data_IF_835939452553
#
_entry.id   IF_835939452553
#
_cell.length_a   1.000
_cell.length_b   1.000
_cell.length_c   1.000
_cell.angle_alpha   90.00
_cell.angle_beta   90.00
_cell.angle_gamma   90.00
#
_symmetry.space_group_name_H-M   'P 1'
#
loop_
_entity.id
_entity.type
_entity.pdbx_description
1 polymer ?
#
# COMPACT_ATOMS: atom_id res chain seq x y z
N UNK A 1 23.57 12.24 8.54
CA UNK A 1 22.48 11.57 8.78
C UNK A 1 22.01 10.76 6.84
N UNK A 2 22.36 9.31 7.16
CA UNK A 2 21.95 9.08 5.41
C UNK A 2 20.47 8.66 5.83
N UNK A 3 19.34 9.73 4.57
CA UNK A 3 18.02 9.12 4.35
C UNK A 3 18.17 7.93 3.72
N UNK A 4 17.11 6.75 4.20
CA UNK A 4 16.95 5.35 3.60
C UNK A 4 15.59 5.78 2.75
N UNK A 5 15.11 5.12 1.68
CA UNK A 5 14.20 4.81 1.10
C UNK A 5 14.05 3.37 0.66
N UNK A 6 12.68 2.81 1.19
CA UNK A 6 12.31 1.38 0.72
C UNK A 6 11.13 1.45 -0.14
N UNK A 7 10.99 0.66 -1.07
CA UNK A 7 10.12 0.23 -1.63
C UNK A 7 9.60 -1.48 -1.03
N UNK A 8 8.65 -1.36 -0.58
CA UNK A 8 7.66 -2.88 -0.45
C UNK A 8 6.99 -2.96 -0.88
N UNK A 9 7.02 -4.40 -2.22
CA UNK A 9 5.53 -4.89 -2.69
C UNK A 9 5.03 -5.33 -1.68
N UNK A 10 3.39 -5.57 -1.71
CA UNK A 10 2.93 -6.53 -1.09
C UNK A 10 2.54 -7.26 -2.29
N UNK A 11 2.27 -9.04 -1.60
CA UNK A 11 2.48 -9.87 -2.69
C UNK A 11 1.27 -10.99 -1.75
N UNK A 12 0.36 -12.11 -2.75
CA UNK A 12 -0.20 -12.84 -1.89
C UNK A 12 -1.73 -12.98 -2.67
N UNK A 13 -2.14 -14.00 -2.55
CA UNK A 13 -4.01 -14.64 -3.02
C UNK A 13 -4.79 -13.46 -2.99
N UNK A 14 -5.49 -13.88 -3.87
CA UNK A 14 -6.75 -12.50 -4.03
C UNK A 14 -7.34 -12.88 -2.58
N UNK A 15 -8.15 -11.78 -2.34
CA UNK A 15 -8.98 -11.25 -0.86
C UNK A 15 -8.36 -11.91 0.25
N UNK A 16 -6.77 -12.31 -0.08
CA UNK A 16 -6.35 -11.76 1.61
C UNK A 16 -5.82 -11.01 2.11
N UNK A 17 -6.71 -9.74 1.64
CA UNK A 17 -6.73 -8.36 2.73
C UNK A 17 -5.23 -7.70 2.52
N UNK A 18 -4.50 -7.71 1.04
CA UNK A 18 -3.72 -7.11 0.99
C UNK A 18 -3.35 -5.42 0.79
N UNK A 19 -4.73 -5.00 0.74
CA UNK A 19 -5.22 -3.57 0.08
C UNK A 19 -5.89 -2.79 2.09
N UNK A 20 -6.14 -4.27 2.46
CA UNK A 20 -6.73 -3.91 3.77
C UNK A 20 -5.76 -3.69 4.87
N UNK A 21 -4.39 -4.09 4.68
CA UNK A 21 -3.33 -3.80 5.38
C UNK A 21 -2.66 -3.14 5.21
N UNK A 22 -2.58 -2.75 3.72
CA UNK A 22 -1.72 -1.32 3.49
C UNK A 22 -2.18 0.20 3.78
N UNK A 23 -3.71 -0.25 4.40
CA UNK A 23 -4.48 0.73 4.57
C UNK A 23 -4.64 0.53 6.27
N UNK A 24 -4.72 -0.22 6.65
CA UNK A 24 -4.40 -0.28 8.17
C UNK A 24 -2.87 -0.02 8.78
N UNK A 25 -1.41 0.15 7.77
CA UNK A 25 -0.48 0.74 8.20
C UNK A 25 -0.34 1.79 8.01
N UNK A 26 -1.14 2.54 6.55
CA UNK A 26 -0.38 3.90 5.83
C UNK A 26 -1.72 4.68 6.32
N UNK A 27 -2.51 4.68 6.46
CA UNK A 27 -4.11 5.05 6.61
C UNK A 27 -4.25 5.67 5.13
N UNK A 28 -3.80 4.84 4.33
CA UNK A 28 -4.00 5.22 2.42
C UNK A 28 -4.49 3.92 2.34
N UNK A 29 -5.59 4.45 1.51
CA UNK A 29 -6.83 3.36 0.87
C UNK A 29 -5.83 3.15 -0.66
N UNK A 30 -5.52 1.67 -0.60
CA UNK A 30 -4.37 1.61 -2.14
C UNK A 30 -5.81 1.71 -3.65
N UNK A 31 -7.07 1.02 -3.54
CA UNK A 31 -7.74 0.87 -4.65
C UNK A 31 -8.28 2.16 -4.36
N UNK A 32 -7.85 3.32 -5.76
CA UNK A 32 -8.25 4.57 -6.05
C UNK A 32 -9.70 4.47 -7.38
N UNK A 33 -9.81 3.32 -7.84
CA UNK A 33 -10.76 3.13 -9.11
C UNK A 33 -12.03 2.50 -8.33
N UNK A 34 -13.00 3.96 -8.90
CA UNK A 34 -14.42 3.46 -8.34
C UNK A 34 -15.13 1.41 -8.53
N UNK A 35 -14.88 1.36 -9.78
CA UNK A 35 -14.67 -0.24 -10.23
C UNK A 35 -13.91 -1.31 -8.75
N UNK A 36 -12.67 -1.08 -8.60
CA UNK A 36 -11.61 -1.96 -7.28
C UNK A 36 -12.77 -1.89 -6.38
N UNK A 37 -13.40 -0.66 -6.07
CA UNK A 37 -14.03 -0.49 -4.43
C UNK A 37 -15.48 -1.25 -4.88
N UNK A 38 -16.19 -1.41 -6.23
CA UNK A 38 -17.70 -1.74 -6.15
C UNK A 38 -17.54 -3.47 -6.11
N UNK A 39 -16.20 -3.68 -6.83
CA UNK A 39 -15.64 -5.44 -6.94
C UNK A 39 -15.00 -5.84 -6.20
N UNK A 40 -14.49 -5.49 -5.36
CA UNK A 40 -13.72 -5.48 -3.98
C UNK A 40 -12.32 -6.27 -4.67
N UNK A 41 -12.01 -6.20 -6.10
CA UNK A 41 -10.44 -6.55 -6.44
C UNK A 41 -9.79 -5.53 -6.71
N UNK A 42 -8.64 -5.34 -6.73
CA UNK A 42 -7.23 -4.56 -7.37
C UNK A 42 -7.13 -4.43 -8.68
N UNK A 43 -7.31 -3.78 -9.32
CA UNK A 43 -7.30 -3.41 -10.88
C UNK A 43 -5.68 -2.85 -11.11
N UNK A 44 -5.36 -2.36 -10.62
CA UNK A 44 -4.19 -1.40 -11.10
C UNK A 44 -3.54 -1.29 -9.63
N UNK A 45 -2.09 -0.99 -9.77
CA UNK A 45 -1.35 -0.93 -8.74
C UNK A 45 -1.40 0.18 -7.85
N UNK A 46 -1.38 0.06 -6.67
CA UNK A 46 -2.06 0.69 -5.73
C UNK A 46 -0.72 1.30 -4.96
N UNK A 47 -0.63 2.60 -4.16
CA UNK A 47 0.56 3.19 -4.02
C UNK A 47 0.41 3.93 -2.40
N UNK A 48 0.83 3.70 -1.27
CA UNK A 48 0.45 4.51 -0.09
C UNK A 48 2.19 4.47 0.53
N UNK A 49 1.88 5.67 1.32
CA UNK A 49 3.54 5.87 1.90
C UNK A 49 3.23 5.59 3.30
N UNK A 50 4.59 5.00 4.23
CA UNK A 50 4.60 5.29 5.27
C UNK A 50 6.06 6.01 6.01
N UNK A 51 5.41 6.87 6.51
CA UNK A 51 6.61 7.49 7.89
C UNK A 51 7.23 6.97 8.60
N UNK A 52 8.10 6.30 8.93
CA UNK A 52 8.49 5.93 9.76
C UNK A 52 9.55 6.64 10.66
N UNK A 53 9.85 6.88 11.81
CA UNK A 53 10.02 7.43 12.64
C UNK A 53 11.67 7.66 12.58
N UNK A 54 12.22 8.94 12.03
CA UNK A 54 13.78 9.37 11.82
C UNK A 54 13.57 9.48 10.43
N UNK A 55 14.97 9.44 9.44
CA UNK A 55 15.00 9.66 7.90
C UNK A 55 14.88 8.72 7.28
N UNK A 56 14.07 7.51 7.67
CA UNK A 56 12.89 6.79 6.71
C UNK A 56 12.18 6.82 6.34
N UNK A 57 12.12 6.43 5.28
CA UNK A 57 10.73 6.70 4.54
C UNK A 57 9.78 5.14 3.36
N UNK A 58 9.00 4.75 3.24
CA UNK A 58 8.86 3.58 2.76
C UNK A 58 7.64 3.90 1.94
N UNK A 59 7.62 3.38 1.00
CA UNK A 59 6.99 3.25 -0.05
C UNK A 59 6.16 1.64 -0.23
N UNK A 60 4.71 1.27 0.23
CA UNK A 60 4.18 0.69 -0.04
C UNK A 60 3.24 0.31 -1.26
N UNK A 61 3.22 -0.78 -1.96
CA UNK A 61 2.70 -1.34 -3.40
C UNK A 61 1.73 -2.29 -2.89
N UNK A 62 0.55 -2.66 -3.86
CA UNK A 62 -0.34 -3.24 -3.52
C UNK A 62 -1.01 -3.87 -5.10
#
# INVERSE_FOLDING_TARGET
MSSSHFILATAGHVDHGKSSLVKALTGIDPDRLPEEKARGITIDLGFAHLGLHGTRNTELVT
#
